data_IF_121164242112
#
_entry.id   IF_121164242112
#
_cell.length_a   1.000
_cell.length_b   1.000
_cell.length_c   1.000
_cell.angle_alpha   90.00
_cell.angle_beta   90.00
_cell.angle_gamma   90.00
#
_symmetry.space_group_name_H-M   'P 1'
#
loop_
_entity.id
_entity.type
_entity.pdbx_description
1 polymer ?
#
# COMPACT_ATOMS: atom_id res chain seq x y z
N UNK A 1 11.63 11.16 -6.47
CA UNK A 1 10.40 11.55 -6.12
C UNK A 1 10.27 13.33 -5.51
N UNK A 2 10.82 13.34 -4.63
CA UNK A 2 10.85 14.89 -3.72
C UNK A 2 11.16 15.88 -4.95
N UNK A 3 12.37 15.70 -5.61
CA UNK A 3 12.91 16.82 -6.42
C UNK A 3 12.09 17.38 -7.57
N UNK A 4 10.67 16.60 -8.09
CA UNK A 4 10.26 16.48 -8.68
C UNK A 4 8.87 17.48 -8.51
N UNK A 5 8.58 17.45 -7.30
CA UNK A 5 7.54 18.77 -6.65
C UNK A 5 7.93 19.52 -5.53
N UNK A 6 8.99 20.40 -5.94
CA UNK A 6 9.63 21.31 -4.89
C UNK A 6 9.57 21.09 -3.65
N UNK A 7 9.95 19.53 -2.95
CA UNK A 7 9.50 19.44 -1.36
C UNK A 7 7.58 19.76 -0.73
N UNK A 8 6.66 20.25 -1.60
CA UNK A 8 5.62 20.02 -1.45
C UNK A 8 4.85 18.78 -0.56
N UNK A 9 4.12 18.37 0.63
CA UNK A 9 3.87 17.11 0.66
C UNK A 9 2.69 16.53 -0.36
N UNK A 10 2.99 15.64 -0.85
CA UNK A 10 2.43 15.12 -1.62
C UNK A 10 2.19 13.63 -2.08
N UNK A 11 0.99 12.68 -2.65
CA UNK A 11 0.89 11.29 -2.66
C UNK A 11 0.59 10.62 -3.72
N UNK A 12 0.79 9.13 -3.87
CA UNK A 12 0.85 8.52 -4.71
C UNK A 12 -0.39 7.26 -4.32
N UNK A 13 -0.81 7.26 -5.92
CA UNK A 13 -2.04 6.30 -6.35
C UNK A 13 -1.19 5.62 -6.40
N UNK A 14 -1.57 3.84 -6.11
CA UNK A 14 -0.62 2.59 -6.86
C UNK A 14 -2.03 1.66 -7.13
N UNK A 15 -2.24 1.69 -7.73
CA UNK A 15 -2.97 0.91 -8.55
C UNK A 15 -2.65 -0.64 -9.05
N UNK A 16 -2.50 -1.66 -7.87
CA UNK A 16 -1.89 -3.14 -8.45
C UNK A 16 -0.60 -2.90 -8.91
N UNK A 17 0.15 -2.34 -9.19
CA UNK A 17 1.77 -1.63 -8.99
C UNK A 17 2.51 -2.92 -9.02
N UNK A 18 2.16 -3.82 -8.20
CA UNK A 18 3.28 -4.72 -7.57
C UNK A 18 2.96 -6.33 -8.53
N UNK A 19 2.29 -6.36 -8.81
CA UNK A 19 1.39 -7.99 -9.11
C UNK A 19 2.35 -8.50 -10.48
N UNK A 20 2.81 -7.85 -11.09
CA UNK A 20 4.27 -8.87 -11.98
C UNK A 20 5.10 -8.88 -11.48
N UNK A 21 5.58 -8.21 -10.56
CA UNK A 21 7.07 -8.86 -9.85
C UNK A 21 6.90 -10.15 -8.90
N UNK A 22 7.83 -10.81 -9.13
CA UNK A 22 8.59 -11.78 -8.77
C UNK A 22 8.34 -12.19 -6.82
N UNK A 23 8.11 -12.94 -6.44
CA UNK A 23 8.05 -13.29 -4.47
C UNK A 23 9.30 -12.42 -4.18
N UNK A 24 10.25 -12.22 -4.59
CA UNK A 24 11.18 -12.01 -3.68
C UNK A 24 11.24 -10.16 -4.21
N UNK A 25 11.17 -9.87 -5.33
CA UNK A 25 10.84 -8.54 -5.70
C UNK A 25 9.90 -7.51 -4.64
N UNK A 26 8.42 -8.93 -4.54
CA UNK A 26 7.09 -8.45 -3.88
C UNK A 26 8.01 -7.60 -2.73
N UNK A 27 8.56 -8.94 -1.50
CA UNK A 27 9.29 -8.57 -0.47
C UNK A 27 9.49 -6.69 -0.32
N UNK A 28 10.30 -6.53 -1.70
CA UNK A 28 11.61 -5.54 -1.34
C UNK A 28 10.40 -4.32 -1.88
N UNK A 29 9.55 -4.72 -2.54
CA UNK A 29 8.94 -3.26 -3.22
C UNK A 29 8.21 -2.73 -1.90
N UNK A 30 7.66 -3.40 -1.04
CA UNK A 30 6.87 -3.10 0.27
C UNK A 30 7.69 -1.76 0.91
N UNK A 31 8.68 -2.70 1.27
CA UNK A 31 9.59 -1.56 2.14
C UNK A 31 10.26 -0.20 1.70
N UNK A 32 9.99 -0.33 -0.13
CA UNK A 32 10.65 1.22 -0.55
C UNK A 32 9.12 1.44 -0.97
N UNK A 33 8.17 1.08 -0.10
CA UNK A 33 7.07 1.77 -0.29
C UNK A 33 6.81 3.08 1.29
N UNK A 34 6.94 2.00 1.56
CA UNK A 34 7.22 2.60 3.23
C UNK A 34 7.86 4.20 3.37
N UNK A 35 9.34 3.59 2.76
CA UNK A 35 10.27 4.58 2.82
C UNK A 35 9.62 5.93 2.15
N UNK A 36 9.09 5.89 1.28
CA UNK A 36 8.47 7.04 0.61
C UNK A 36 7.39 8.13 2.11
N UNK A 37 6.62 6.85 2.75
CA UNK A 37 5.84 7.08 3.71
C UNK A 37 6.41 8.30 4.66
N UNK A 38 7.67 7.43 4.84
CA UNK A 38 8.77 7.74 6.32
C UNK A 38 9.45 9.36 5.48
N UNK A 39 9.88 9.32 4.37
CA UNK A 39 10.08 10.49 3.59
C UNK A 39 9.11 11.85 3.42
N UNK A 40 7.92 11.56 4.31
CA UNK A 40 6.71 12.50 3.98
C UNK A 40 5.74 12.39 2.95
N UNK A 41 5.60 11.34 2.34
CA UNK A 41 4.89 10.89 1.16
C UNK A 41 3.20 10.35 1.68
N UNK A 42 2.16 10.84 1.20
CA UNK A 42 0.94 9.99 1.30
C UNK A 42 0.68 8.86 0.01
N UNK A 43 0.77 7.55 1.20
CA UNK A 43 0.52 6.39 -0.45
C UNK A 43 -0.95 5.73 0.02
N UNK A 44 -1.45 5.42 -1.54
CA UNK A 44 -2.75 4.76 -1.48
C UNK A 44 -2.07 3.73 -2.34
N UNK A 45 -2.64 2.17 -1.57
CA UNK A 45 -2.57 1.49 -2.49
C UNK A 45 -3.35 0.44 -2.71
N UNK A 46 -3.49 0.07 -3.92
CA UNK A 46 -5.00 -0.58 -4.03
C UNK A 46 -4.69 -2.00 -4.68
N UNK A 47 -5.25 -2.86 -4.31
CA UNK A 47 -5.33 -4.04 -5.02
C UNK A 47 -6.06 -5.36 -4.05
N UNK A 48 -5.82 -6.69 -5.12
CA UNK A 48 -6.87 -7.49 -4.84
C UNK A 48 -6.05 -8.87 -4.24
N UNK A 49 -4.31 -8.22 -4.24
CA UNK A 49 -3.40 -9.68 -4.10
C UNK A 49 -3.11 -9.90 -2.55
N UNK A 50 -3.75 -10.95 -1.89
CA UNK A 50 -3.63 -10.76 -0.54
C UNK A 50 -2.34 -11.14 -0.23
N UNK A 51 -1.71 -11.59 -0.89
CA UNK A 51 0.17 -11.58 -0.53
C UNK A 51 0.36 -10.35 -0.34
N UNK A 52 0.16 -9.54 -1.15
CA UNK A 52 0.82 -7.81 -1.10
C UNK A 52 0.31 -7.00 -0.07
N UNK A 53 -1.18 -7.38 0.08
CA UNK A 53 -1.72 -6.87 1.36
C UNK A 53 -1.08 -7.14 2.46
N UNK A 54 -1.43 -8.52 2.58
CA UNK A 54 -0.37 -9.02 3.57
C UNK A 54 1.01 -8.36 4.22
N UNK A 55 1.96 -8.39 3.25
CA UNK A 55 3.17 -7.82 3.66
C UNK A 55 3.04 -6.09 3.76
N UNK A 56 2.05 -5.41 3.40
CA UNK A 56 1.84 -4.07 3.62
C UNK A 56 1.22 -4.61 5.26
N UNK A 57 0.86 -4.87 5.66
CA UNK A 57 -0.03 -5.37 7.22
C UNK A 57 1.48 -5.95 8.17
N UNK A 58 2.10 -6.46 7.24
CA UNK A 58 3.32 -6.77 8.42
C UNK A 58 4.23 -5.74 8.98
N UNK A 59 4.56 -4.66 7.86
CA UNK A 59 5.08 -3.46 8.12
C UNK A 59 4.10 -2.44 8.58
N UNK A 60 2.98 -2.82 8.60
CA UNK A 60 1.97 -1.87 9.37
C UNK A 60 1.90 -2.00 10.93
N UNK A 61 2.61 -3.02 11.45
CA UNK A 61 2.29 -2.35 13.43
C UNK A 61 3.14 -1.42 13.90
N UNK A 62 3.34 -0.69 13.23
CA UNK A 62 3.96 0.92 13.50
C UNK A 62 2.95 1.90 13.15
N UNK A 63 1.92 1.38 12.39
CA UNK A 63 0.38 2.46 12.08
C UNK A 63 -0.86 1.72 12.22
N UNK A 64 -1.98 2.48 12.14
CA UNK A 64 -3.21 1.94 12.48
C UNK A 64 -3.81 1.38 11.20
N UNK A 65 -4.04 0.18 11.26
CA UNK A 65 -4.37 -0.84 10.41
C UNK A 65 -6.27 -0.67 10.27
N UNK A 66 -6.67 -0.57 9.66
CA UNK A 66 -8.44 -0.47 9.45
C UNK A 66 -8.73 -1.60 8.41
N UNK A 67 -9.31 -2.06 8.61
CA UNK A 67 -10.32 -3.46 8.04
C UNK A 67 -11.83 -2.95 7.55
N UNK A 68 -12.20 -2.79 6.59
CA UNK A 68 -13.57 -2.97 6.66
C UNK A 68 -14.08 -3.74 6.81
N UNK A 69 -15.32 -4.25 7.45
CA UNK A 69 -16.32 -5.07 7.81
C UNK A 69 -16.30 -5.91 6.93
N UNK A 70 -16.69 -6.90 6.57
CA UNK A 70 -17.50 -8.11 5.46
C UNK A 70 -18.97 -7.23 5.33
N UNK A 71 -18.88 -7.03 4.12
CA UNK A 71 -20.78 -6.78 3.78
C UNK A 71 -21.48 -7.56 4.40
N UNK A 72 -22.14 -7.43 4.98
CA UNK A 72 -23.32 -8.46 5.75
C UNK A 72 -24.08 -9.20 4.69
N UNK A 73 -24.25 -10.59 4.81
CA UNK A 73 -24.74 -11.34 3.91
C UNK A 73 -25.93 -11.00 3.65
N UNK A 74 -26.80 -10.10 3.75
CA UNK A 74 -28.08 -9.33 3.03
C UNK A 74 -28.26 -8.33 2.23
N UNK A 75 -27.28 -8.05 2.08
CA UNK A 75 -27.57 -7.02 0.32
C UNK A 75 -27.55 -7.70 -0.78
N UNK A 76 -27.15 -8.88 -1.17
CA UNK A 76 -27.22 -9.64 -2.60
C UNK A 76 -28.87 -10.56 -2.75
N UNK A 77 -30.29 -9.92 -2.66
CA UNK A 77 -31.20 -10.54 -2.79
C UNK A 77 -31.72 -9.92 -3.72
#
# INVERSE_FOLDING_TARGET
>A
ARIALDNEPSFLVLDDAFQHSDWNRREQLVPQAVGLVEAGWQVLYFTIDDHIRDLFNTVGDRYVSHSLSEPSPSEDR
#
